data_IF_008792633226
#
_entry.id   IF_008792633226
#
_cell.length_a   1.000
_cell.length_b   1.000
_cell.length_c   1.000
_cell.angle_alpha   90.00
_cell.angle_beta   90.00
_cell.angle_gamma   90.00
#
_symmetry.space_group_name_H-M   'P 1'
#
loop_
_entity.id
_entity.type
_entity.pdbx_description
1 polymer ?
#
# COMPACT_ATOMS: atom_id res chain seq x y z
N UNK A 1 -3.05 -12.19 -6.78
CA UNK A 1 -3.18 -11.42 -5.49
C UNK A 1 -4.20 -11.79 -4.73
N UNK A 2 -5.25 -11.58 -4.88
CA UNK A 2 -6.59 -11.68 -4.42
C UNK A 2 -6.72 -12.98 -3.27
N UNK A 3 -6.36 -14.30 -3.86
CA UNK A 3 -6.23 -15.41 -3.52
C UNK A 3 -4.42 -15.82 -2.80
N UNK A 4 -3.63 -15.00 -3.61
CA UNK A 4 -2.24 -15.48 -3.05
C UNK A 4 -1.67 -14.56 -1.75
N UNK A 5 -2.32 -13.76 -1.32
CA UNK A 5 -1.89 -13.03 -0.23
C UNK A 5 -2.62 -13.61 1.06
N UNK A 6 -3.91 -14.03 0.70
CA UNK A 6 -4.59 -14.91 1.73
C UNK A 6 -4.06 -16.06 2.27
N UNK A 7 -3.41 -17.06 1.00
CA UNK A 7 -2.39 -18.19 1.10
C UNK A 7 -1.58 -17.69 2.09
N UNK A 8 -0.82 -16.99 1.37
CA UNK A 8 1.06 -16.65 1.98
C UNK A 8 0.79 -16.07 3.59
N UNK A 9 -0.31 -15.49 4.04
CA UNK A 9 -0.13 -14.76 5.16
C UNK A 9 -1.74 -14.86 6.19
N UNK A 10 -2.63 -15.67 5.59
CA UNK A 10 -3.55 -15.59 6.26
C UNK A 10 -4.67 -14.54 5.62
N UNK A 11 -5.78 -15.64 6.07
CA UNK A 11 -8.05 -14.84 5.33
C UNK A 11 -7.45 -13.28 5.76
N UNK A 12 -7.13 -12.79 6.57
CA UNK A 12 -7.34 -11.31 7.02
C UNK A 12 -6.02 -10.53 6.78
N UNK A 13 -5.46 -11.12 6.07
CA UNK A 13 -4.08 -10.39 5.94
C UNK A 13 -4.31 -9.23 4.40
N UNK A 14 -5.30 -9.53 4.00
CA UNK A 14 -5.83 -8.82 2.84
C UNK A 14 -6.89 -7.53 2.99
N UNK A 15 -7.18 -6.77 3.08
CA UNK A 15 -8.45 -5.49 2.70
C UNK A 15 -7.85 -5.13 0.89
N UNK A 16 -8.79 -5.59 -0.46
CA UNK A 16 -9.43 -5.13 -1.27
C UNK A 16 -10.55 -4.49 -1.98
N UNK A 17 -10.01 -3.33 -2.01
CA UNK A 17 -10.66 -2.37 -2.60
C UNK A 17 -10.98 -2.30 -4.08
N UNK A 18 -11.82 -2.66 -4.82
CA UNK A 18 -12.55 -2.50 -6.03
C UNK A 18 -12.78 -1.66 -6.49
N UNK A 19 -11.89 -0.82 -7.78
CA UNK A 19 -12.40 0.26 -7.90
C UNK A 19 -13.30 0.47 -9.28
N UNK A 20 -13.66 -0.53 -9.84
CA UNK A 20 -14.23 -0.37 -10.60
C UNK A 20 -16.07 -0.55 -10.19
N UNK A 21 -16.44 0.95 -10.28
CA UNK A 21 -18.07 0.89 -10.30
C UNK A 21 -17.91 1.35 -8.64
N UNK A 22 -16.79 1.40 -8.08
CA UNK A 22 -16.64 2.33 -6.63
C UNK A 22 -16.14 3.95 -6.82
N UNK A 23 -17.25 4.69 -6.95
CA UNK A 23 -16.79 6.00 -6.67
C UNK A 23 -15.42 6.61 -5.48
N UNK A 24 -16.03 6.06 -4.45
CA UNK A 24 -15.24 6.57 -3.12
C UNK A 24 -13.57 5.75 -3.15
N UNK A 25 -13.16 4.30 -4.00
CA UNK A 25 -11.96 3.97 -4.23
C UNK A 25 -11.43 4.63 -5.22
N UNK A 26 -12.26 4.86 -5.90
CA UNK A 26 -11.80 5.76 -7.38
C UNK A 26 -11.31 7.04 -6.83
N UNK A 27 -12.00 7.96 -6.12
CA UNK A 27 -11.53 9.07 -5.23
C UNK A 27 -9.95 8.75 -4.37
N UNK A 28 -9.93 7.86 -4.08
CA UNK A 28 -8.69 7.14 -2.82
C UNK A 28 -7.42 7.23 -3.64
N UNK A 29 -7.57 6.27 -5.41
CA UNK A 29 -7.00 5.87 -5.71
C UNK A 29 -6.43 8.00 -6.76
N UNK A 30 -7.32 8.51 -6.68
CA UNK A 30 -6.68 9.90 -7.90
C UNK A 30 -6.22 10.77 -6.29
N UNK A 31 -6.18 10.61 -5.20
CA UNK A 31 -5.29 10.83 -3.84
C UNK A 31 -3.86 10.43 -4.55
N UNK A 32 -4.02 8.74 -4.31
CA UNK A 32 -2.71 8.23 -4.81
C UNK A 32 -2.15 8.95 -6.00
N UNK A 33 -2.81 8.56 -7.12
CA UNK A 33 -2.11 9.81 -8.57
C UNK A 33 -1.15 10.60 -8.19
N UNK A 34 -2.31 12.25 -6.94
CA UNK A 34 -1.56 13.14 -6.75
C UNK A 34 -0.33 13.32 -5.58
N UNK A 35 -0.29 12.37 -5.39
CA UNK A 35 1.13 12.12 -4.48
C UNK A 35 2.16 11.62 -4.74
N UNK A 36 1.95 10.40 -5.43
CA UNK A 36 2.79 9.29 -5.98
C UNK A 36 2.94 8.74 -6.97
N UNK A 37 2.00 9.80 -7.84
CA UNK A 37 1.71 9.51 -9.64
C UNK A 37 1.63 8.21 -10.23
N UNK A 38 1.28 7.64 -9.08
CA UNK A 38 0.53 5.92 -9.76
C UNK A 38 -0.77 6.40 -10.69
N UNK A 39 -0.28 5.96 -11.90
CA UNK A 39 -1.56 5.59 -13.04
C UNK A 39 -2.00 3.62 -13.50
N UNK A 40 -1.38 3.10 -12.29
CA UNK A 40 -1.77 1.37 -12.48
C UNK A 40 -2.14 1.05 -11.30
N UNK A 41 -3.05 0.15 -11.79
CA UNK A 41 -3.27 -1.01 -10.53
C UNK A 41 -2.74 -2.48 -11.19
N UNK A 42 -2.26 -3.24 -9.74
CA UNK A 42 -2.77 -2.96 -8.19
C UNK A 42 -1.80 -1.73 -7.51
N UNK A 43 -2.37 -1.16 -6.49
CA UNK A 43 -1.40 -0.57 -5.35
C UNK A 43 -1.47 -0.95 -4.10
N UNK A 44 -0.39 -0.94 -3.57
CA UNK A 44 -0.59 -1.80 -2.55
C UNK A 44 0.21 -1.40 -1.17
N UNK A 45 -0.44 -1.19 -0.09
CA UNK A 45 0.01 -0.65 1.34
C UNK A 45 0.21 -1.83 2.14
N UNK A 46 1.62 -1.62 2.43
CA UNK A 46 2.47 -3.07 3.31
C UNK A 46 2.40 -1.99 4.94
N UNK A 47 1.61 -2.88 5.87
CA UNK A 47 1.00 -2.12 6.96
C UNK A 47 1.81 -3.29 7.82
N UNK A 48 2.38 -2.76 8.55
CA UNK A 48 2.79 -3.44 10.40
C UNK A 48 2.66 -2.98 11.62
N UNK A 49 1.87 -3.55 12.65
CA UNK A 49 1.26 -2.95 13.64
C UNK A 49 0.55 -1.49 13.74
N UNK A 50 0.04 -1.83 12.47
CA UNK A 50 -0.86 -0.30 12.08
C UNK A 50 -0.61 0.73 11.31
N UNK A 51 0.87 0.46 11.29
CA UNK A 51 1.72 1.67 10.48
C UNK A 51 2.16 1.40 8.97
N UNK A 52 2.43 2.27 7.84
CA UNK A 52 2.76 2.27 6.55
C UNK A 52 4.27 2.08 6.86
N UNK A 53 4.55 1.00 6.16
CA UNK A 53 6.26 0.63 6.16
C UNK A 53 6.76 0.46 4.47
N UNK A 54 5.68 -0.32 3.27
CA UNK A 54 5.58 0.06 2.61
C UNK A 54 4.59 0.83 1.49
N UNK A 55 4.93 0.79 0.10
CA UNK A 55 3.88 0.84 -0.77
C UNK A 55 4.11 0.18 -2.44
N UNK A 56 3.38 -0.39 -3.10
CA UNK A 56 4.15 -1.29 -4.28
C UNK A 56 3.80 -0.99 -5.11
N UNK A 57 3.24 -0.15 -6.36
CA UNK A 57 3.21 -0.17 -7.46
C UNK A 57 2.97 -1.52 -8.35
N UNK A 58 2.58 -2.02 -8.65
CA UNK A 58 2.52 -2.99 -10.01
C UNK A 58 2.27 -4.64 -8.59
N UNK A 59 3.22 -5.43 -9.23
CA UNK A 59 2.84 -6.83 -8.92
C UNK A 59 3.84 -6.94 -7.74
N UNK A 60 3.56 -7.35 -6.31
CA UNK A 60 3.84 -7.72 -4.89
C UNK A 60 4.44 -8.86 -4.77
N UNK A 61 5.65 -9.31 -4.81
CA UNK A 61 6.36 -10.44 -4.52
C UNK A 61 6.32 -10.83 -2.77
N UNK A 62 5.29 -11.73 -2.63
CA UNK A 62 5.25 -11.90 -1.37
C UNK A 62 6.00 -12.60 -0.17
N UNK A 63 7.25 -13.24 -1.45
CA UNK A 63 8.76 -13.64 -0.25
C UNK A 63 9.50 -12.40 0.64
N UNK A 64 9.04 -11.07 -0.12
CA UNK A 64 9.77 -9.59 0.34
C UNK A 64 9.25 -9.13 1.50
N UNK A 65 7.56 -9.51 1.77
CA UNK A 65 6.86 -8.48 2.21
C UNK A 65 7.51 -8.18 3.86
N UNK A 66 8.50 -8.87 4.34
CA UNK A 66 9.07 -8.86 5.57
C UNK A 66 10.29 -8.04 5.20
N UNK A 67 11.20 -8.25 4.42
CA UNK A 67 12.32 -7.97 3.86
C UNK A 67 12.13 -6.39 3.72
N UNK A 68 10.91 -5.95 3.16
CA UNK A 68 10.26 -4.30 2.88
C UNK A 68 9.73 -3.69 3.90
N UNK A 69 9.39 -4.04 5.04
CA UNK A 69 9.07 -3.87 6.60
C UNK A 69 10.17 -3.04 7.19
N UNK A 70 11.38 -4.36 7.35
CA UNK A 70 12.78 -4.04 8.04
C UNK A 70 13.71 -3.36 7.27
N UNK A 71 13.46 -2.77 5.68
CA UNK A 71 14.58 -1.96 5.18
C UNK A 71 13.56 -0.35 5.47
N UNK A 72 12.54 -0.80 5.48
CA UNK A 72 11.68 0.87 6.00
C UNK A 72 12.15 1.12 7.22
N UNK A 73 12.21 0.23 8.59
CA UNK A 73 12.95 0.61 9.68
C UNK A 73 13.76 0.85 9.54
N UNK A 74 15.22 0.35 9.07
CA UNK A 74 16.28 0.81 9.12
C UNK A 74 16.57 2.23 8.28
N UNK A 75 15.32 2.78 7.21
CA UNK A 75 15.31 3.71 6.76
C UNK A 75 14.44 4.97 6.92
N UNK A 76 14.05 4.37 8.09
CA UNK A 76 13.16 5.28 8.58
C UNK A 76 12.29 5.62 7.98
N UNK A 77 11.50 5.76 7.36
CA UNK A 77 10.16 5.91 6.40
C UNK A 77 9.77 4.59 5.59
N UNK A 78 8.56 4.94 5.09
CA UNK A 78 8.35 4.28 4.13
C UNK A 78 8.82 4.18 2.60
N UNK A 79 8.80 2.80 2.21
CA UNK A 79 9.25 2.68 1.05
C UNK A 79 8.30 3.14 0.04
N UNK A 80 8.51 3.61 -1.30
CA UNK A 80 7.77 3.09 -2.62
C UNK A 80 8.19 2.68 -3.46
N UNK A 81 7.52 1.62 -4.03
CA UNK A 81 8.52 0.74 -4.80
C UNK A 81 7.96 0.53 -6.39
N UNK A 82 8.48 0.63 -7.22
CA UNK A 82 7.78 0.84 -8.00
C UNK A 82 9.17 0.06 -9.18
N UNK A 83 9.40 0.66 -10.81
CA UNK A 83 11.00 0.39 -11.41
C UNK A 83 11.86 0.74 -10.82
N UNK A 84 11.32 1.65 -9.68
CA UNK A 84 12.82 2.22 -8.43
C UNK A 84 12.16 1.77 -7.40
N UNK A 85 12.99 2.14 -5.90
CA UNK A 85 13.21 2.17 -5.08
C UNK A 85 12.96 4.03 -4.39
N UNK A 86 12.41 4.25 -3.63
CA UNK A 86 12.00 5.80 -3.01
C UNK A 86 11.66 5.95 -1.68
N UNK A 87 12.54 6.52 -1.55
CA UNK A 87 12.32 6.47 0.40
C UNK A 87 11.41 8.21 0.53
N UNK A 88 10.09 7.80 1.05
CA UNK A 88 9.19 8.92 1.94
C UNK A 88 9.46 9.57 3.37
N UNK A 89 10.42 9.93 3.16
CA UNK A 89 11.05 10.26 5.09
C UNK A 89 10.03 10.04 6.02
N UNK A 90 10.22 10.03 6.85
CA UNK A 90 9.34 9.22 7.96
C UNK A 90 9.44 10.76 8.96
N UNK A 91 10.01 11.64 8.66
CA UNK A 91 9.84 12.81 9.36
C UNK A 91 8.74 13.51 8.89
N UNK A 92 7.99 13.54 7.12
CA UNK A 92 6.98 13.78 6.37
C UNK A 92 5.85 13.03 6.99
N UNK A 93 5.52 13.94 8.02
CA UNK A 93 4.45 12.73 8.77
C UNK A 93 2.95 13.12 8.51
N UNK A 94 3.20 14.57 7.73
CA UNK A 94 1.85 14.95 6.78
C UNK A 94 1.22 13.76 5.27
N UNK A 95 2.39 13.58 4.83
CA UNK A 95 2.38 12.64 3.38
C UNK A 95 1.64 11.20 4.01
N UNK A 96 2.66 10.88 4.94
CA UNK A 96 2.84 9.63 5.64
C UNK A 96 0.97 9.22 6.43
N UNK A 97 0.53 10.09 6.89
CA UNK A 97 -0.77 9.90 7.80
C UNK A 97 -1.72 10.18 6.50
N UNK A 98 -1.69 10.95 5.29
CA UNK A 98 -2.71 11.28 4.09
C UNK A 98 -2.38 9.43 3.56
N UNK A 99 -0.92 9.21 3.46
CA UNK A 99 -0.92 7.83 2.76
C UNK A 99 -1.90 6.45 3.60
N UNK A 100 -1.78 6.31 4.72
CA UNK A 100 -2.23 5.59 5.70
C UNK A 100 -3.80 5.95 5.61
N UNK A 101 -3.90 6.93 5.73
CA UNK A 101 -5.74 7.27 5.43
C UNK A 101 -6.25 7.11 4.33
N UNK A 102 -5.61 7.08 3.00
CA UNK A 102 -6.11 6.28 1.88
C UNK A 102 -6.04 5.08 1.76
N UNK A 103 -4.98 4.21 2.30
CA UNK A 103 -4.71 2.59 2.58
C UNK A 103 -6.18 2.31 3.16
N UNK A 104 -6.50 2.86 4.47
CA UNK A 104 -7.43 2.31 5.05
C UNK A 104 -8.95 2.86 4.89
N UNK A 105 -9.21 3.38 4.57
CA UNK A 105 -10.62 4.32 4.25
C UNK A 105 -11.35 4.42 3.28
N UNK A 106 -10.93 2.90 2.43
CA UNK A 106 -11.40 2.68 1.01
C UNK A 106 -12.85 1.66 1.89
N UNK A 107 -13.52 1.51 0.85
CA UNK A 107 -14.70 0.57 1.03
C UNK A 107 -14.55 -0.85 0.50
N UNK A 108 -14.48 -1.77 1.26
CA UNK A 108 -13.77 -2.92 1.34
C UNK A 108 -14.92 -3.87 0.17
N UNK A 109 -14.31 -4.43 -0.59
CA UNK A 109 -14.74 -5.08 -1.26
C UNK A 109 -14.77 -7.39 -0.80
N UNK A 110 -15.74 -8.00 -0.91
CA UNK A 110 -15.22 -8.84 -0.35
C UNK A 110 -14.81 -9.77 -1.72
N UNK A 111 -13.43 -10.58 -0.80
CA UNK A 111 -12.47 -11.22 -1.32
C UNK A 111 -12.85 -13.04 -1.51
#
# INVERSE_FOLDING_TARGET
MKEELPKAFGKEALTYYELQGNDHNNQMFNQLYEILGVTTVPVIGIFYDGKLYAIVNGEFPTDYADDFVEEAMKAKGVLFITDKVYLIPGNNTEIINKLESIFTNGEPSEV
#
